data_IF_121292244375
#
_entry.id   IF_121292244375
#
_cell.length_a   1.000
_cell.length_b   1.000
_cell.length_c   1.000
_cell.angle_alpha   90.00
_cell.angle_beta   90.00
_cell.angle_gamma   90.00
#
_symmetry.space_group_name_H-M   'P 1'
#
loop_
_entity.id
_entity.type
_entity.pdbx_description
1 polymer ?
#
# COMPACT_ATOMS: atom_id res chain seq x y z
N UNK A 1 -17.47 3.39 58.61
CA UNK A 1 -19.13 3.26 58.23
C UNK A 1 -19.84 4.34 58.25
N UNK A 2 -18.93 5.70 58.73
CA UNK A 2 -19.48 7.07 58.50
C UNK A 2 -20.06 7.55 57.52
N UNK A 3 -19.05 7.53 56.43
CA UNK A 3 -19.39 8.03 55.33
C UNK A 3 -20.92 7.35 53.99
N UNK A 4 -21.45 6.15 54.41
CA UNK A 4 -22.02 5.71 54.43
C UNK A 4 -23.11 6.07 54.26
N UNK A 5 -23.61 6.47 55.81
CA UNK A 5 -24.78 6.86 56.23
C UNK A 5 -24.91 8.44 55.97
N UNK A 6 -23.83 9.13 55.76
CA UNK A 6 -23.45 10.78 55.39
C UNK A 6 -24.43 10.48 54.08
N UNK A 7 -23.89 9.51 52.72
CA UNK A 7 -24.45 9.32 51.47
C UNK A 7 -25.99 8.81 51.52
N UNK A 8 -26.40 8.41 52.71
CA UNK A 8 -27.70 8.02 52.50
C UNK A 8 -28.55 9.41 53.07
N UNK A 9 -28.19 9.57 54.27
CA UNK A 9 -28.98 11.07 54.43
C UNK A 9 -28.68 12.15 53.28
N UNK A 10 -27.98 12.39 52.50
CA UNK A 10 -27.98 13.38 51.47
C UNK A 10 -29.02 12.79 50.62
N UNK A 11 -28.86 11.91 50.36
CA UNK A 11 -30.03 11.09 49.27
C UNK A 11 -31.35 10.93 49.72
N UNK A 12 -31.81 10.69 50.60
CA UNK A 12 -33.24 10.63 51.51
C UNK A 12 -33.61 12.12 51.79
N UNK A 13 -32.89 13.19 51.99
CA UNK A 13 -33.49 14.52 52.11
C UNK A 13 -33.58 15.28 50.49
N UNK A 14 -32.70 14.46 49.70
CA UNK A 14 -32.55 14.69 47.76
C UNK A 14 -33.95 14.60 47.23
N UNK A 15 -34.26 13.57 47.86
CA UNK A 15 -35.56 13.07 47.47
C UNK A 15 -37.19 13.45 47.80
N UNK A 16 -37.29 13.88 49.41
CA UNK A 16 -38.63 14.30 50.12
C UNK A 16 -38.54 15.74 49.47
N UNK A 17 -37.32 16.97 48.93
CA UNK A 17 -37.16 18.20 48.37
C UNK A 17 -37.31 17.75 46.94
N UNK A 18 -37.52 16.45 46.24
CA UNK A 18 -38.40 16.27 44.94
C UNK A 18 -39.94 15.71 45.05
N UNK A 19 -39.61 14.99 46.37
CA UNK A 19 -41.38 15.37 46.22
C UNK A 19 -42.32 16.16 46.84
N UNK A 20 -42.16 17.33 47.31
CA UNK A 20 -42.57 18.24 47.45
C UNK A 20 -42.06 19.45 46.59
N UNK A 21 -41.83 18.64 45.13
CA UNK A 21 -42.02 20.30 43.87
C UNK A 21 -43.01 20.01 43.34
N UNK A 22 -43.89 21.56 43.41
CA UNK A 22 -44.96 22.01 42.44
C UNK A 22 -44.68 21.46 40.93
N UNK A 23 -45.29 20.48 40.17
CA UNK A 23 -45.47 20.62 38.86
C UNK A 23 -44.21 21.43 37.98
N UNK A 24 -45.11 22.50 37.96
CA UNK A 24 -43.82 23.70 37.40
C UNK A 24 -42.56 23.67 37.61
N UNK A 25 -42.13 23.25 38.68
CA UNK A 25 -40.36 23.42 39.24
C UNK A 25 -39.95 21.87 38.60
N UNK A 26 -40.83 20.74 39.00
CA UNK A 26 -40.73 19.91 38.05
C UNK A 26 -40.18 19.59 36.65
N UNK A 27 -41.14 20.60 36.08
CA UNK A 27 -41.09 20.67 34.48
C UNK A 27 -39.57 21.74 33.97
N UNK A 28 -39.66 22.87 35.20
CA UNK A 28 -38.43 23.62 34.48
C UNK A 28 -37.02 22.89 35.30
N UNK A 29 -36.69 21.72 35.90
CA UNK A 29 -35.82 21.33 36.50
C UNK A 29 -35.51 19.94 35.44
N UNK A 30 -36.83 19.73 34.47
CA UNK A 30 -36.12 18.82 33.42
C UNK A 30 -35.89 19.63 32.39
N UNK A 31 -36.26 20.98 31.91
CA UNK A 31 -35.55 21.47 30.66
C UNK A 31 -34.29 22.30 31.22
N UNK A 32 -33.86 22.08 32.34
CA UNK A 32 -32.52 22.41 32.95
C UNK A 32 -31.36 21.40 32.66
N UNK A 33 -31.55 20.24 33.13
CA UNK A 33 -31.45 18.84 32.67
C UNK A 33 -31.07 18.63 30.88
N UNK A 34 -32.50 19.35 30.41
CA UNK A 34 -32.00 18.36 28.74
C UNK A 34 -31.15 19.67 28.28
N UNK A 35 -31.34 20.63 28.73
CA UNK A 35 -30.53 21.91 28.09
C UNK A 35 -29.01 21.40 28.63
N UNK A 36 -28.29 21.07 30.10
CA UNK A 36 -27.05 20.65 30.10
C UNK A 36 -26.88 19.22 29.39
N UNK A 37 -27.80 18.54 29.07
CA UNK A 37 -27.28 17.29 28.17
C UNK A 37 -27.20 17.57 26.82
N UNK A 38 -27.86 18.45 26.47
CA UNK A 38 -28.18 18.76 24.78
C UNK A 38 -26.19 19.53 24.99
N UNK A 39 -25.69 20.01 25.93
CA UNK A 39 -24.69 21.30 25.75
C UNK A 39 -23.90 20.24 25.86
N UNK A 40 -23.71 19.38 26.89
CA UNK A 40 -22.93 18.11 26.96
C UNK A 40 -22.49 16.74 25.90
N UNK A 41 -23.35 16.73 24.88
CA UNK A 41 -23.44 16.05 23.37
C UNK A 41 -23.07 17.17 22.44
N UNK A 42 -22.99 17.85 22.38
CA UNK A 42 -22.80 18.82 21.40
C UNK A 42 -21.54 19.32 21.99
N UNK A 43 -20.95 19.37 22.76
CA UNK A 43 -19.40 19.45 23.38
C UNK A 43 -18.35 18.43 22.68
N UNK A 44 -19.10 16.93 22.86
CA UNK A 44 -18.42 15.83 23.21
C UNK A 44 -18.35 15.51 21.55
N UNK A 45 -19.37 16.02 20.69
CA UNK A 45 -19.48 15.88 19.71
C UNK A 45 -18.78 16.73 18.48
N UNK A 46 -18.23 18.29 18.63
CA UNK A 46 -16.96 18.81 18.28
C UNK A 46 -16.23 18.46 18.10
N UNK A 47 -15.35 17.99 19.99
CA UNK A 47 -14.25 17.25 20.47
C UNK A 47 -13.95 15.67 19.36
N UNK A 48 -14.92 15.14 19.11
CA UNK A 48 -14.86 14.30 18.60
C UNK A 48 -14.49 14.09 17.02
N UNK A 49 -15.07 15.40 16.24
CA UNK A 49 -14.77 15.60 15.06
C UNK A 49 -13.56 15.85 14.75
N UNK A 50 -13.22 17.13 15.69
CA UNK A 50 -12.13 17.65 15.79
C UNK A 50 -10.54 16.48 15.90
N UNK A 51 -10.70 15.78 16.74
CA UNK A 51 -10.04 14.41 17.21
C UNK A 51 -9.66 14.00 15.56
N UNK A 52 -10.98 13.31 15.04
CA UNK A 52 -10.93 12.55 13.90
C UNK A 52 -10.29 12.95 12.91
N UNK A 53 -10.15 14.70 12.74
CA UNK A 53 -10.03 15.47 11.55
C UNK A 53 -8.73 15.40 11.67
N UNK A 54 -8.00 15.32 12.90
CA UNK A 54 -6.45 15.99 13.18
C UNK A 54 -6.15 14.65 12.99
N UNK A 55 -6.66 13.46 13.44
CA UNK A 55 -6.11 12.07 13.25
C UNK A 55 -5.61 11.75 11.63
N UNK A 56 -7.06 12.54 10.84
CA UNK A 56 -6.66 11.65 9.41
C UNK A 56 -5.95 12.76 8.84
N UNK A 57 -5.15 13.96 9.46
CA UNK A 57 -4.32 14.78 8.71
C UNK A 57 -2.93 14.30 9.25
N UNK A 58 -2.76 14.09 10.28
CA UNK A 58 -1.39 13.08 10.65
C UNK A 58 -1.22 11.50 10.30
N UNK A 59 -2.10 11.15 9.44
CA UNK A 59 -2.18 9.62 8.64
C UNK A 59 -1.84 10.43 7.44
N UNK A 60 -2.28 11.39 6.74
CA UNK A 60 -1.89 11.79 5.34
C UNK A 60 -0.13 12.16 5.22
N UNK A 61 0.24 12.65 6.52
CA UNK A 61 1.24 13.42 6.01
C UNK A 61 2.56 12.55 6.88
N UNK A 62 2.06 11.32 7.83
CA UNK A 62 3.05 10.22 7.39
C UNK A 62 3.38 9.06 6.25
N UNK A 63 2.06 9.64 5.88
CA UNK A 63 1.85 8.70 4.22
C UNK A 63 2.96 9.84 3.48
N UNK A 64 2.83 10.95 3.42
CA UNK A 64 3.60 11.54 2.52
C UNK A 64 5.35 11.78 2.91
N UNK A 65 5.51 11.56 4.03
CA UNK A 65 6.82 11.43 4.65
C UNK A 65 7.47 10.36 4.00
N UNK A 66 6.72 8.96 4.31
CA UNK A 66 7.37 7.88 4.03
C UNK A 66 7.14 7.67 2.62
N UNK A 67 6.30 8.64 1.34
CA UNK A 67 6.47 8.45 -0.11
C UNK A 67 7.83 9.12 -0.53
N UNK A 68 8.26 10.18 0.34
CA UNK A 68 9.06 11.51 0.01
C UNK A 68 10.03 10.53 0.86
N UNK A 69 10.34 9.28 1.59
CA UNK A 69 11.79 9.39 2.00
C UNK A 69 12.02 7.88 0.79
N UNK A 70 10.93 7.47 0.55
CA UNK A 70 11.47 6.05 -0.24
C UNK A 70 11.70 6.49 -1.74
N UNK A 71 11.13 7.67 -2.02
CA UNK A 71 11.60 8.77 -3.67
C UNK A 71 12.89 8.89 -3.46
N UNK A 72 13.34 9.34 -2.55
CA UNK A 72 14.49 9.93 -2.18
C UNK A 72 15.60 8.40 -1.90
N UNK A 73 15.69 7.38 -1.75
CA UNK A 73 16.58 6.59 -1.10
C UNK A 73 16.38 5.93 -2.75
N UNK A 74 14.61 5.85 -3.68
CA UNK A 74 15.05 5.10 -4.67
C UNK A 74 16.34 5.93 -5.92
N UNK A 75 15.84 7.30 -5.82
CA UNK A 75 17.04 8.24 -6.62
C UNK A 75 18.14 8.14 -6.36
N UNK A 76 19.00 8.65 -4.72
CA UNK A 76 19.91 7.52 -4.37
C UNK A 76 20.84 6.35 -4.70
N UNK A 77 19.58 5.86 -4.54
CA UNK A 77 20.69 4.20 -5.16
C UNK A 77 20.06 3.64 -6.71
N UNK A 78 19.78 4.35 -7.61
CA UNK A 78 19.00 4.67 -8.72
C UNK A 78 20.63 4.30 -9.74
N UNK A 79 21.69 5.16 -9.47
CA UNK A 79 22.99 5.11 -10.01
C UNK A 79 23.91 4.03 -9.41
N UNK A 80 23.96 3.78 -8.51
CA UNK A 80 24.23 2.35 -8.29
C UNK A 80 24.04 0.98 -8.97
N UNK A 81 22.21 1.19 -8.67
CA UNK A 81 21.81 0.34 -9.20
C UNK A 81 22.11 -0.18 -10.70
N UNK A 82 22.31 0.99 -11.57
CA UNK A 82 22.41 1.18 -13.07
C UNK A 82 24.13 0.95 -13.14
N UNK A 83 25.43 0.97 -12.14
CA UNK A 83 26.25 0.37 -12.47
C UNK A 83 26.39 -0.63 -12.32
N UNK A 84 25.42 -1.59 -11.32
CA UNK A 84 25.69 -3.24 -10.99
C UNK A 84 24.86 -3.65 -11.66
N UNK A 85 23.77 -3.20 -13.21
CA UNK A 85 23.52 -3.81 -14.04
C UNK A 85 24.59 -3.58 -15.14
N UNK A 86 25.04 -2.71 -15.40
CA UNK A 86 26.06 -2.06 -16.36
C UNK A 86 26.94 -3.31 -15.87
N UNK A 87 27.63 -3.67 -14.67
CA UNK A 87 28.87 -4.26 -14.38
C UNK A 87 27.95 -5.97 -14.75
N UNK A 88 27.03 -6.31 -14.17
CA UNK A 88 26.45 -7.84 -14.67
C UNK A 88 26.52 -7.70 -16.21
N UNK A 89 26.19 -7.84 -16.77
CA UNK A 89 26.29 -7.44 -18.65
C UNK A 89 27.59 -7.84 -18.64
N UNK A 90 28.39 -7.07 -18.28
CA UNK A 90 30.12 -7.13 -19.14
C UNK A 90 30.44 -8.67 -18.10
N UNK A 91 29.80 -8.65 -16.94
CA UNK A 91 30.75 -10.11 -16.74
C UNK A 91 29.73 -11.32 -16.75
N UNK A 92 28.86 -11.58 -17.23
CA UNK A 92 28.06 -12.40 -17.88
C UNK A 92 27.68 -12.86 -19.12
N UNK A 93 28.47 -11.61 -19.69
CA UNK A 93 29.08 -11.87 -21.04
C UNK A 93 27.41 -11.69 -22.39
N UNK A 94 26.32 -11.03 -21.25
CA UNK A 94 25.01 -10.90 -21.97
C UNK A 94 25.21 -9.58 -22.56
N UNK A 95 24.22 -9.86 -23.94
CA UNK A 95 24.03 -8.68 -24.76
C UNK A 95 23.24 -7.49 -24.28
N UNK A 96 22.38 -7.66 -23.22
CA UNK A 96 21.30 -7.28 -22.12
C UNK A 96 21.37 -7.55 -20.86
N UNK A 97 21.27 -6.85 -20.42
CA UNK A 97 20.34 -7.06 -18.71
C UNK A 97 19.10 -6.13 -18.59
N UNK A 98 18.58 -6.84 -17.77
CA UNK A 98 17.02 -6.14 -17.10
C UNK A 98 16.76 -6.50 -16.07
N UNK A 99 16.51 -5.02 -14.86
CA UNK A 99 16.27 -5.68 -14.13
C UNK A 99 14.68 -4.66 -14.13
N UNK A 100 14.07 -6.06 -13.21
CA UNK A 100 12.47 -5.53 -13.46
C UNK A 100 12.00 -5.50 -12.13
N UNK A 101 10.76 -4.83 -11.68
CA UNK A 101 10.43 -4.83 -10.34
C UNK A 101 8.77 -4.73 -10.29
N UNK A 102 7.95 -5.80 -9.56
CA UNK A 102 6.82 -6.14 -9.25
C UNK A 102 6.00 -4.93 -8.51
N UNK A 103 5.07 -4.73 -9.02
CA UNK A 103 4.24 -3.50 -8.15
C UNK A 103 2.95 -3.82 -8.29
N UNK A 104 2.12 -3.30 -7.08
CA UNK A 104 0.78 -3.63 -7.55
C UNK A 104 0.40 -2.44 -8.34
N UNK A 105 -0.60 -3.07 -9.30
CA UNK A 105 -1.57 -2.14 -10.46
C UNK A 105 -2.71 -1.93 -9.56
N UNK A 106 -3.44 -0.78 -10.48
CA UNK A 106 -4.89 -1.07 -10.01
C UNK A 106 -5.64 -2.30 -10.02
N UNK A 107 -6.53 -2.39 -9.57
CA UNK A 107 -7.51 -3.26 -9.37
C UNK A 107 -8.44 -3.24 -10.35
N UNK A 108 -9.12 -5.00 -10.82
CA UNK A 108 -10.23 -5.57 -11.65
C UNK A 108 -11.52 -4.70 -11.19
N UNK A 109 -12.68 -5.00 -11.93
CA UNK A 109 -13.90 -4.12 -11.47
C UNK A 109 -14.57 -5.33 -10.71
N UNK A 110 -14.09 -6.42 -10.09
CA UNK A 110 -13.91 -7.27 -8.87
C UNK A 110 -13.40 -6.52 -7.79
N UNK A 111 -12.67 -5.76 -7.50
CA UNK A 111 -11.41 -5.51 -6.52
C UNK A 111 -10.03 -6.51 -6.22
N UNK A 112 -10.06 -6.99 -7.69
CA UNK A 112 -8.77 -7.90 -7.18
C UNK A 112 -8.17 -7.22 -8.03
N UNK A 113 -6.67 -7.02 -7.24
CA UNK A 113 -5.19 -6.09 -7.86
C UNK A 113 -4.64 -6.76 -8.60
N UNK A 114 -4.59 -6.67 -9.82
CA UNK A 114 -3.71 -6.25 -11.33
C UNK A 114 -2.16 -6.28 -9.94
N UNK A 115 -1.88 -7.58 -10.26
CA UNK A 115 0.35 -7.89 -9.84
C UNK A 115 0.55 -7.87 -11.59
N UNK A 116 1.52 -6.54 -11.25
CA UNK A 116 2.35 -6.04 -12.88
C UNK A 116 3.53 -6.01 -12.50
N UNK A 117 4.43 -6.23 -13.07
CA UNK A 117 5.84 -6.06 -13.37
C UNK A 117 6.32 -4.80 -14.62
N UNK A 118 7.65 -4.02 -14.65
CA UNK A 118 8.11 -2.92 -15.25
C UNK A 118 9.30 -3.24 -15.58
N UNK A 119 10.27 -2.88 -16.10
CA UNK A 119 11.54 -2.91 -16.44
C UNK A 119 11.69 -1.88 -15.82
N UNK A 120 12.74 -1.55 -14.98
CA UNK A 120 13.43 -0.58 -13.89
C UNK A 120 14.68 0.04 -13.98
N UNK A 121 15.32 -0.86 -15.01
CA UNK A 121 16.94 -0.46 -15.43
C UNK A 121 17.45 -1.15 -16.53
N UNK A 122 17.94 -0.77 -17.50
CA UNK A 122 18.45 -1.74 -18.94
C UNK A 122 19.58 -1.53 -18.91
N UNK A 123 20.26 -2.60 -19.24
CA UNK A 123 21.69 -2.39 -20.30
C UNK A 123 21.93 -2.96 -21.07
N UNK A 124 22.35 -2.69 -22.26
CA UNK A 124 22.78 -3.41 -23.29
C UNK A 124 24.10 -3.18 -24.10
N UNK A 125 24.58 -3.74 -25.00
CA UNK A 125 25.66 -3.53 -26.03
C UNK A 125 25.22 -2.49 -26.93
N UNK A 126 26.34 -2.10 -27.60
CA UNK A 126 25.53 -0.88 -28.82
C UNK A 126 25.57 -1.85 -30.12
N UNK A 127 25.93 -3.37 -30.34
CA UNK A 127 25.84 -3.71 -31.47
C UNK A 127 24.32 -4.45 -31.02
N UNK A 128 23.95 -4.11 -29.58
CA UNK A 128 21.70 -4.81 -29.50
C UNK A 128 21.15 -3.51 -30.33
N UNK A 129 21.80 -2.53 -30.23
CA UNK A 129 21.23 -1.11 -31.19
C UNK A 129 19.77 -0.10 -30.53
N UNK A 130 18.91 -1.15 -29.30
CA UNK A 130 17.72 -0.55 -29.38
C UNK A 130 17.36 -1.30 -27.77
N UNK A 131 16.59 0.08 -27.22
CA UNK A 131 16.24 -0.48 -25.48
C UNK A 131 14.55 -1.07 -26.12
N UNK A 132 14.34 -1.92 -25.16
CA UNK A 132 12.85 -2.88 -25.01
C UNK A 132 12.19 -2.38 -23.75
N UNK A 133 12.78 -1.66 -22.93
CA UNK A 133 12.16 -1.39 -21.73
C UNK A 133 10.73 -1.27 -21.48
N UNK A 134 10.62 -0.42 -22.76
CA UNK A 134 9.53 0.73 -23.30
C UNK A 134 8.23 -0.43 -23.23
N UNK A 135 8.70 -1.39 -23.80
CA UNK A 135 7.89 -2.68 -23.91
C UNK A 135 7.41 -3.58 -22.65
N UNK A 136 8.03 -3.42 -21.92
CA UNK A 136 7.71 -4.22 -20.83
C UNK A 136 7.40 -3.12 -19.46
N UNK A 137 6.71 -2.14 -19.83
CA UNK A 137 6.18 -1.36 -18.77
C UNK A 137 4.70 -2.06 -18.23
N UNK A 138 4.38 -2.05 -17.26
CA UNK A 138 3.10 -2.65 -16.78
C UNK A 138 2.16 -3.33 -17.30
N UNK A 139 3.33 -4.87 -17.47
CA UNK A 139 2.74 -5.80 -17.97
C UNK A 139 2.17 -6.58 -16.99
N UNK A 140 1.01 -7.25 -16.96
CA UNK A 140 0.27 -7.97 -15.90
C UNK A 140 1.17 -9.58 -16.33
N UNK A 141 1.44 -10.13 -14.35
CA UNK A 141 1.65 -11.24 -14.74
C UNK A 141 1.09 -12.54 -15.07
N UNK A 142 -0.42 -12.42 -15.03
CA UNK A 142 -1.05 -13.14 -15.33
C UNK A 142 -1.25 -13.30 -16.75
N UNK A 143 -0.66 -12.39 -17.59
CA UNK A 143 -0.51 -12.81 -19.09
C UNK A 143 0.34 -13.83 -19.32
N UNK A 144 1.37 -13.82 -18.58
CA UNK A 144 2.51 -14.45 -18.93
C UNK A 144 3.47 -15.89 -17.73
N UNK A 145 2.68 -16.76 -18.14
CA UNK A 145 2.96 -18.03 -17.34
C UNK A 145 4.36 -18.55 -16.79
N UNK A 146 5.41 -18.03 -18.00
CA UNK A 146 6.91 -17.89 -17.46
C UNK A 146 7.18 -17.57 -16.18
N UNK A 147 6.34 -15.95 -15.81
CA UNK A 147 6.17 -15.25 -14.92
C UNK A 147 6.51 -15.89 -13.55
N UNK A 148 4.63 -16.99 -13.72
CA UNK A 148 4.59 -17.61 -12.33
C UNK A 148 5.92 -18.93 -12.21
N UNK A 149 6.16 -19.42 -13.02
CA UNK A 149 7.46 -20.18 -13.29
C UNK A 149 8.50 -20.21 -12.67
N UNK A 150 9.03 -18.52 -13.08
CA UNK A 150 10.17 -18.14 -12.08
C UNK A 150 10.05 -18.29 -10.61
N UNK A 151 8.53 -17.56 -10.19
CA UNK A 151 8.07 -17.46 -9.11
C UNK A 151 8.28 -18.58 -8.03
N UNK A 152 8.23 -20.09 -8.68
CA UNK A 152 8.12 -21.05 -8.65
C UNK A 152 9.52 -21.59 -8.43
N UNK A 153 10.58 -21.62 -9.16
CA UNK A 153 11.91 -22.00 -9.33
C UNK A 153 12.90 -21.27 -9.22
N UNK A 154 12.62 -19.51 -8.88
CA UNK A 154 13.98 -18.96 -8.84
C UNK A 154 15.42 -18.80 -9.52
N UNK A 155 14.95 -19.24 -10.51
CA UNK A 155 15.92 -19.44 -11.31
C UNK A 155 15.53 -19.92 -13.21
N UNK A 156 15.93 -19.36 -13.72
CA UNK A 156 15.36 -19.81 -15.45
C UNK A 156 16.64 -19.65 -16.18
N UNK A 157 17.38 -20.43 -17.01
CA UNK A 157 17.77 -20.20 -18.11
C UNK A 157 17.91 -21.41 -19.15
N UNK A 158 17.17 -20.90 -20.90
CA UNK A 158 17.20 -21.21 -21.76
C UNK A 158 17.01 -20.63 -22.67
N UNK A 159 16.94 -21.84 -24.15
CA UNK A 159 16.85 -21.00 -25.84
C UNK A 159 15.31 -20.44 -25.70
N UNK A 160 14.59 -19.28 -26.47
CA UNK A 160 13.58 -18.67 -26.48
C UNK A 160 12.79 -19.55 -27.57
N UNK A 161 13.14 -19.65 -28.59
CA UNK A 161 12.35 -20.87 -29.68
C UNK A 161 12.41 -22.26 -29.48
N UNK A 162 12.72 -22.79 -27.75
CA UNK A 162 12.58 -24.23 -27.82
C UNK A 162 12.10 -24.62 -26.37
N UNK A 163 13.05 -24.25 -25.27
CA UNK A 163 12.56 -24.18 -23.87
C UNK A 163 11.29 -23.43 -23.32
N UNK A 164 11.67 -21.77 -23.74
CA UNK A 164 10.74 -21.20 -23.48
C UNK A 164 9.26 -20.88 -23.81
N UNK A 165 9.10 -21.44 -24.91
CA UNK A 165 8.44 -21.89 -25.96
C UNK A 165 7.44 -22.77 -25.16
N UNK A 166 7.91 -23.57 -24.79
CA UNK A 166 7.02 -24.62 -24.39
C UNK A 166 6.44 -24.21 -23.17
N UNK A 167 7.00 -23.12 -21.91
CA UNK A 167 6.41 -22.56 -21.07
C UNK A 167 5.44 -21.55 -21.21
N UNK A 168 5.77 -20.87 -22.03
CA UNK A 168 4.93 -19.49 -22.13
C UNK A 168 5.02 -19.21 -23.84
N UNK A 169 4.44 -19.34 -24.69
CA UNK A 169 4.82 -19.11 -26.61
C UNK A 169 4.14 -17.60 -26.67
N UNK A 170 3.24 -16.76 -25.57
CA UNK A 170 3.28 -15.66 -26.17
C UNK A 170 4.67 -14.99 -25.52
N UNK A 171 4.74 -14.89 -24.56
CA UNK A 171 6.15 -14.58 -23.97
C UNK A 171 7.52 -14.52 -24.84
N UNK A 172 7.80 -16.04 -25.51
CA UNK A 172 8.83 -16.52 -26.31
C UNK A 172 8.30 -15.47 -27.42
N UNK A 173 7.34 -15.29 -28.37
CA UNK A 173 7.15 -14.78 -29.16
C UNK A 173 7.52 -12.87 -29.37
N UNK A 174 7.59 -12.50 -28.22
CA UNK A 174 7.10 -11.24 -27.79
C UNK A 174 8.92 -10.93 -27.49
N UNK A 175 9.98 -11.78 -26.59
CA UNK A 175 11.38 -11.92 -27.06
C UNK A 175 12.22 -12.29 -27.88
N UNK A 176 11.57 -13.22 -28.75
CA UNK A 176 11.78 -13.34 -30.15
C UNK A 176 12.12 -12.02 -31.34
N UNK A 177 10.50 -11.40 -31.03
CA UNK A 177 10.24 -9.92 -31.73
C UNK A 177 11.56 -9.13 -31.61
N UNK A 178 11.89 -9.14 -30.23
CA UNK A 178 13.19 -8.09 -29.62
C UNK A 178 14.78 -9.18 -30.11
N UNK A 179 14.45 -10.09 -30.70
CA UNK A 179 16.06 -11.05 -31.02
C UNK A 179 16.58 -11.21 -30.41
N UNK A 180 15.73 -11.88 -29.16
CA UNK A 180 16.53 -12.25 -28.02
C UNK A 180 15.91 -13.90 -28.33
N UNK A 181 17.36 -14.40 -28.13
CA UNK A 181 17.23 -16.09 -28.49
C UNK A 181 17.49 -17.01 -27.30
N UNK A 182 18.53 -16.04 -26.06
CA UNK A 182 18.87 -17.02 -25.03
C UNK A 182 18.42 -16.23 -23.47
N UNK A 183 17.80 -16.47 -22.76
CA UNK A 183 17.60 -15.93 -21.39
C UNK A 183 18.18 -16.97 -19.96
N UNK A 184 18.42 -16.12 -19.57
CA UNK A 184 19.04 -16.48 -17.50
C UNK A 184 18.17 -15.23 -16.97
N UNK A 185 17.04 -16.09 -15.98
CA UNK A 185 16.50 -15.06 -14.98
C UNK A 185 16.37 -15.78 -14.09
N UNK A 186 16.85 -15.28 -12.98
CA UNK A 186 16.57 -14.69 -11.79
C UNK A 186 15.62 -13.86 -10.87
N UNK A 187 14.74 -14.50 -9.95
CA UNK A 187 14.24 -13.47 -8.87
C UNK A 187 15.14 -13.58 -7.46
N UNK A 188 15.24 -12.11 -7.22
CA UNK A 188 16.02 -11.96 -6.02
C UNK A 188 14.56 -11.36 -5.08
N UNK A 189 14.54 -12.44 -4.00
CA UNK A 189 13.83 -12.27 -3.00
C UNK A 189 14.53 -11.57 -1.85
N UNK A 190 13.69 -10.31 -1.26
CA UNK A 190 13.90 -9.75 -0.06
C UNK A 190 13.39 -10.20 1.38
#
# INVERSE_FOLDING_TARGET
MKNIKDAIDVSGSTITKIASMTWKQVLTFFVVILIILGAVAATSYIFANKAAKGAVETQLIIQQQIHDYEMNMRLQNSAALNSLVVQLMYEAKADRVLLAEYHNGSANVSGIPFLKWSVTFESFRDEVGFSVANDYQLQQITLYPFITHIGENYLYRGYVETELKEIDKSYAYKLLSHGIEYIIVSQIVN
#
